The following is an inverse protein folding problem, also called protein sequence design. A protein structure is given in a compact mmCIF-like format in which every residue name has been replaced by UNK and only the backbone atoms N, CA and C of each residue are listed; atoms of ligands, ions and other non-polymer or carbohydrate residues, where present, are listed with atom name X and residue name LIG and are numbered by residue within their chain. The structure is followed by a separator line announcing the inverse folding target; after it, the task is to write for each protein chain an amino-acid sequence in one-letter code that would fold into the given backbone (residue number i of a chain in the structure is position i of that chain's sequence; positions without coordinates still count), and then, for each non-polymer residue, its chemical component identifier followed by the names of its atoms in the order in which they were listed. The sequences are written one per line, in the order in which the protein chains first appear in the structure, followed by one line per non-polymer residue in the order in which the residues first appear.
data_IF_962471633447
#
_entry.id   IF_962471633447
#
_cell.length_a   1.000
_cell.length_b   1.000
_cell.length_c   1.000
_cell.angle_alpha   90.00
_cell.angle_beta   90.00
_cell.angle_gamma   90.00
#
_symmetry.space_group_name_H-M   'P 1'
#
loop_
_entity.id
_entity.type
_entity.pdbx_description
1 polymer ?
#
# COMPACT_ATOMS: atom_id res chain seq x y z
N UNK A 1 7.49 -21.14 6.11
CA UNK A 1 7.22 -20.69 4.96
C UNK A 1 7.50 -19.07 5.09
N UNK A 2 7.87 -18.42 3.92
CA UNK A 2 8.10 -17.07 4.02
C UNK A 2 6.07 -16.29 4.00
N UNK A 3 5.96 -15.78 4.70
CA UNK A 3 4.70 -14.92 4.50
C UNK A 3 4.51 -14.13 3.20
N UNK A 4 3.53 -13.72 3.05
CA UNK A 4 3.16 -13.14 1.72
C UNK A 4 3.45 -11.57 1.93
N UNK A 5 3.85 -10.79 1.77
CA UNK A 5 4.60 -9.72 1.70
C UNK A 5 3.39 -8.41 1.08
N UNK A 6 2.24 -7.68 1.38
CA UNK A 6 1.26 -6.87 0.48
C UNK A 6 1.43 -5.84 1.30
N UNK A 7 1.17 -4.74 0.11
CA UNK A 7 1.29 -2.85 0.27
C UNK A 7 -0.12 -2.72 0.17
N UNK A 8 -0.12 -2.21 0.73
CA UNK A 8 -1.69 -1.66 0.49
C UNK A 8 -1.67 0.13 0.23
N UNK A 9 -1.91 0.19 -0.57
CA UNK A 9 -2.47 2.04 -1.17
C UNK A 9 -3.15 2.90 -0.73
N UNK A 10 -3.50 3.86 -1.12
CA UNK A 10 -4.51 4.86 -1.14
C UNK A 10 -5.79 4.76 -1.03
N UNK A 11 -6.30 3.43 -1.83
CA UNK A 11 -7.47 3.12 -2.76
C UNK A 11 -8.04 2.09 -1.66
N UNK A 12 -7.08 0.87 -0.98
CA UNK A 12 -7.63 0.33 -0.33
C UNK A 12 -7.30 0.07 1.42
N UNK A 13 -6.27 1.22 1.75
CA UNK A 13 -6.48 1.79 2.82
C UNK A 13 -7.58 2.37 2.97
N UNK A 14 -8.40 2.92 2.47
CA UNK A 14 -9.70 3.63 2.11
C UNK A 14 -10.66 2.91 2.87
N UNK A 15 -10.25 1.38 1.73
CA UNK A 15 -11.84 0.68 1.86
C UNK A 15 -11.76 0.06 2.99
N UNK A 16 -10.95 -0.02 3.56
CA UNK A 16 -10.68 -0.83 5.08
C UNK A 16 -11.18 0.00 6.12
N UNK A 17 -10.89 1.62 5.85
CA UNK A 17 -11.52 2.26 6.30
C UNK A 17 -12.96 2.34 6.86
N UNK A 18 -13.71 2.67 5.32
CA UNK A 18 -15.03 2.48 5.39
C UNK A 18 -15.77 1.33 5.82
N UNK A 19 -16.24 0.65 6.32
CA UNK A 19 -17.28 -0.52 6.49
C UNK A 19 -18.16 -0.42 5.51
N UNK A 20 -18.67 0.93 4.80
CA UNK A 20 -19.66 0.16 3.78
C UNK A 20 -18.93 0.28 2.45
N UNK A 21 -17.88 0.02 2.22
CA UNK A 21 -17.03 -0.49 1.03
C UNK A 21 -17.54 -1.72 1.05
N UNK A 22 -17.43 -2.04 -0.76
CA UNK A 22 -17.66 -3.03 -0.63
C UNK A 22 -16.69 -4.10 -1.09
N UNK A 23 -15.44 -3.57 -1.04
CA UNK A 23 -14.26 -4.21 -0.83
C UNK A 23 -13.68 -4.67 0.82
N UNK A 24 -14.59 -3.68 1.47
CA UNK A 24 -14.36 -3.65 3.17
C UNK A 24 -13.77 -5.28 3.45
N UNK A 25 -14.46 -5.66 3.09
CA UNK A 25 -14.36 -7.59 3.30
C UNK A 25 -13.39 -8.13 3.59
N UNK A 26 -12.54 -8.08 1.56
CA UNK A 26 -11.55 -8.55 0.94
C UNK A 26 -10.36 -7.76 1.53
N UNK A 27 -10.33 -6.91 1.49
CA UNK A 27 -9.00 -6.35 2.53
C UNK A 27 -9.22 -6.49 3.88
N UNK A 28 -10.51 -6.63 4.66
CA UNK A 28 -10.10 -6.88 5.96
C UNK A 28 -9.15 -8.54 6.20
N UNK A 29 -10.13 -9.10 5.30
CA UNK A 29 -9.36 -10.76 5.07
C UNK A 29 -8.33 -10.87 5.26
N UNK A 30 -7.32 -9.99 4.41
CA UNK A 30 -5.58 -10.10 4.57
C UNK A 30 -5.41 -9.40 5.96
N UNK A 31 -5.70 -8.54 6.60
CA UNK A 31 -5.47 -8.38 7.99
C UNK A 31 -5.94 -9.06 8.59
N UNK A 32 -6.67 -9.56 8.99
CA UNK A 32 -7.11 -11.09 9.67
C UNK A 32 -6.28 -12.29 9.46
N UNK A 33 -5.02 -12.38 7.60
CA UNK A 33 -4.16 -12.88 7.65
C UNK A 33 -3.03 -12.65 8.34
N UNK A 34 -2.77 -11.18 8.32
CA UNK A 34 -1.33 -10.91 9.00
C UNK A 34 -1.28 -10.68 10.66
N UNK A 35 -2.92 -11.06 11.21
CA UNK A 35 -2.85 -11.17 13.01
C UNK A 35 -2.58 -12.54 13.06
N UNK A 36 -2.77 -13.93 11.89
CA UNK A 36 -2.16 -14.59 12.57
C UNK A 36 -1.23 -15.55 11.82
N UNK A 37 -0.23 -14.82 11.49
CA UNK A 37 0.97 -14.82 11.06
C UNK A 37 1.45 -15.41 9.25
N UNK A 38 0.04 -15.15 8.95
CA UNK A 38 0.31 -15.62 7.43
C UNK A 38 0.81 -14.85 6.44
N UNK A 39 1.13 -13.75 6.44
CA UNK A 39 1.17 -12.67 5.86
C UNK A 39 1.84 -11.30 6.86
N UNK A 40 2.42 -10.50 5.83
CA UNK A 40 2.81 -8.96 6.46
C UNK A 40 2.29 -8.15 5.57
N UNK A 41 1.50 -7.06 6.50
CA UNK A 41 0.96 -5.86 5.45
C UNK A 41 1.64 -4.50 5.84
N UNK A 42 1.58 -3.56 4.68
CA UNK A 42 2.65 -2.93 4.61
C UNK A 42 1.95 -1.60 4.13
N UNK A 43 2.10 -0.25 4.82
CA UNK A 43 1.13 0.99 4.18
C UNK A 43 2.21 2.05 4.03
N UNK A 44 2.48 2.44 2.82
CA UNK A 44 3.52 3.47 2.74
C UNK A 44 2.66 4.78 2.80
N UNK A 45 3.18 5.69 3.96
CA UNK A 45 2.53 6.66 4.78
C UNK A 45 2.02 8.28 3.54
N UNK A 46 3.03 8.24 2.62
CA UNK A 46 2.15 9.13 1.26
C UNK A 46 1.14 8.55 0.99
N UNK A 47 1.12 7.15 0.52
CA UNK A 47 -0.34 7.13 0.05
C UNK A 47 -1.17 7.24 1.29
N UNK A 48 -1.01 6.74 2.70
CA UNK A 48 -1.91 7.00 3.65
C UNK A 48 -2.09 8.72 3.54
N UNK A 49 -1.40 9.57 3.58
CA UNK A 49 -1.72 11.08 2.86
C UNK A 49 -2.96 11.19 2.34
N UNK A 50 -2.47 10.94 0.97
CA UNK A 50 -2.94 11.01 0.08
C UNK A 50 -4.61 10.12 0.16
N UNK A 51 -4.70 8.86 1.23
CA UNK A 51 -6.12 8.54 1.43
C UNK A 51 -6.64 9.76 2.24
N UNK A 52 -5.94 10.15 3.44
CA UNK A 52 -6.71 10.93 4.58
C UNK A 52 -6.99 12.36 4.23
N UNK A 53 -6.64 12.97 3.30
CA UNK A 53 -7.06 13.98 2.19
C UNK A 53 -7.97 13.98 1.99
N UNK A 54 -8.49 13.09 1.51
CA UNK A 54 -10.05 12.43 0.78
C UNK A 54 -10.86 11.97 2.12
N UNK A 55 -10.26 11.66 3.26
CA UNK A 55 -11.11 10.73 4.02
C UNK A 55 -10.29 10.89 5.22
N UNK A 56 -10.81 11.98 5.92
CA UNK A 56 -10.40 12.86 7.27
C UNK A 56 -10.45 11.76 8.38
N UNK A 57 -8.80 11.03 8.71
CA UNK A 57 -9.34 10.39 9.96
C UNK A 57 -8.50 8.99 9.60
N UNK A 58 -8.47 8.47 8.09
CA UNK A 58 -8.06 7.75 7.72
C UNK A 58 -6.59 7.04 8.45
N UNK A 59 -6.08 7.84 8.28
CA UNK A 59 -4.21 7.95 8.30
C UNK A 59 -4.11 7.60 10.05
N UNK A 60 -5.19 7.75 10.98
CA UNK A 60 -4.84 7.98 12.50
C UNK A 60 -5.85 6.37 13.16
N UNK A 61 -6.74 6.15 11.82
CA UNK A 61 -7.27 4.88 11.71
C UNK A 61 -6.39 3.55 11.79
N UNK A 62 -5.41 3.55 10.52
CA UNK A 62 -4.59 2.74 9.74
C UNK A 62 -3.36 2.63 11.16
N UNK A 63 -2.90 4.03 11.27
CA UNK A 63 -1.86 3.73 12.39
C UNK A 63 -2.02 3.04 14.02
N UNK A 64 -3.67 2.91 14.05
CA UNK A 64 -4.09 2.35 15.24
C UNK A 64 -4.08 0.74 15.09
N UNK A 65 -3.99 0.46 13.74
CA UNK A 65 -3.96 -1.43 13.64
C UNK A 65 -2.78 -1.95 13.90
N UNK A 66 -2.59 -2.77 14.70
CA UNK A 66 -1.87 -3.58 15.33
C UNK A 66 -0.96 -4.36 14.06
N UNK A 67 -1.53 -4.99 13.08
CA UNK A 67 -0.98 -5.94 12.13
C UNK A 67 -0.61 -5.16 10.81
N UNK A 68 -0.76 -3.78 11.00
CA UNK A 68 -0.25 -2.70 9.94
C UNK A 68 0.83 -2.31 10.12
N UNK A 69 2.12 -2.72 8.99
CA UNK A 69 3.50 -1.98 9.25
C UNK A 69 3.11 -0.17 8.44
N UNK A 70 3.32 0.46 8.80
CA UNK A 70 3.23 1.84 8.38
C UNK A 70 4.86 2.09 7.42
N UNK A 71 4.83 2.08 6.31
CA UNK A 71 6.25 2.39 5.44
C UNK A 71 6.66 3.55 5.59
N UNK A 72 7.54 4.23 5.90
CA UNK A 72 8.38 5.15 6.24
C UNK A 72 8.63 6.01 4.78
N UNK A 73 8.47 7.26 4.39
CA UNK A 73 9.22 8.24 3.20
C UNK A 73 10.07 8.26 3.17
N UNK A 74 11.22 7.80 3.09
CA UNK A 74 12.59 8.41 3.03
C UNK A 74 13.46 8.42 2.32
N UNK A 75 14.52 8.80 1.88
CA UNK A 75 15.33 9.92 0.81
C UNK A 75 15.24 9.03 -0.65
N UNK A 76 15.38 7.82 -0.07
CA UNK A 76 15.55 6.50 -1.35
C UNK A 76 14.27 6.80 -2.27
N UNK A 77 13.14 6.71 -0.99
CA UNK A 77 11.81 6.85 -1.70
C UNK A 77 11.51 8.27 -2.78
N UNK A 78 11.97 9.09 -2.08
CA UNK A 78 12.33 10.59 -2.99
C UNK A 78 12.82 10.57 -3.59
N UNK A 79 13.43 9.82 -3.99
CA UNK A 79 14.31 10.12 -5.03
C UNK A 79 13.32 8.74 -6.26
N UNK A 80 12.97 7.79 -5.92
CA UNK A 80 12.07 7.03 -6.85
C UNK A 80 10.74 7.87 -7.57
N UNK A 81 10.58 8.47 -6.35
CA UNK A 81 8.98 9.52 -6.33
C UNK A 81 8.86 10.46 -7.12
N UNK A 82 9.98 11.03 -7.18
CA UNK A 82 10.73 12.30 -8.17
C UNK A 82 10.34 11.95 -9.49
N UNK A 83 11.12 11.18 -9.67
CA UNK A 83 11.12 10.36 -10.88
C UNK A 83 10.32 9.97 -11.50
N UNK A 84 9.01 9.34 -10.96
CA UNK A 84 7.83 8.20 -10.94
C UNK A 84 6.37 9.98 -11.04
N UNK A 85 6.91 11.10 -10.36
CA UNK A 85 5.83 12.27 -10.60
C UNK A 85 6.33 13.20 -12.21
N UNK A 86 7.50 13.08 -12.29
CA UNK A 86 7.94 13.53 -13.86
C UNK A 86 7.86 12.85 -15.15
N UNK A 87 6.83 11.38 -14.79
CA UNK A 87 6.73 10.40 -15.96
C UNK A 87 5.04 10.85 -15.57
N UNK A 88 4.30 11.38 -14.49
CA UNK A 88 3.17 11.45 -14.45
C UNK A 88 2.41 10.88 -13.67
N UNK A 89 2.67 9.93 -12.82
CA UNK A 89 2.22 9.10 -11.86
C UNK A 89 1.53 10.07 -10.93
N UNK A 90 0.57 9.61 -10.39
CA UNK A 90 -0.05 10.21 -9.51
C UNK A 90 0.84 9.95 -8.09
N UNK A 91 0.50 11.02 -7.26
CA UNK A 91 1.36 11.51 -5.97
C UNK A 91 1.26 10.14 -4.73
N UNK A 92 -0.45 10.09 -4.86
CA UNK A 92 -0.94 8.88 -3.62
C UNK A 92 -0.58 7.35 -4.27
N UNK A 93 0.26 7.42 -5.27
CA UNK A 93 0.48 6.18 -5.85
C UNK A 93 2.39 5.82 -5.88
N UNK A 94 3.01 7.16 -5.87
CA UNK A 94 4.68 6.87 -6.29
C UNK A 94 5.23 5.98 -4.45
N UNK A 95 4.96 6.17 -3.62
CA UNK A 95 5.31 4.95 -2.49
C UNK A 95 5.19 4.12 -2.62
N UNK A 96 3.69 3.83 -2.88
CA UNK A 96 3.31 2.20 -3.21
C UNK A 96 3.87 1.50 -3.93
N UNK A 97 4.28 2.26 -4.99
CA UNK A 97 5.10 1.86 -6.05
C UNK A 97 6.74 1.61 -5.85
N UNK A 98 7.41 2.53 -4.96
CA UNK A 98 8.71 2.29 -4.62
C UNK A 98 8.82 1.11 -3.46
N UNK A 99 7.88 1.04 -2.19
CA UNK A 99 7.42 -0.37 -1.32
C UNK A 99 7.31 -1.09 -2.23
N UNK A 100 6.34 -1.28 -3.43
CA UNK A 100 6.20 -2.63 -3.65
C UNK A 100 7.62 -3.55 -4.86
N UNK A 101 8.39 -2.43 -5.78
CA UNK A 101 8.83 -3.13 -6.58
C UNK A 101 10.40 -3.99 -6.08
N UNK A 102 11.10 -4.79 -6.80
CA UNK A 102 12.54 -5.58 -6.10
C UNK A 102 12.93 -4.78 -5.56
N UNK A 103 13.77 -5.58 -4.39
CA UNK A 103 14.58 -4.56 -3.97
C UNK A 103 15.54 -6.00 -3.40
N UNK A 104 16.92 -5.53 -2.98
CA UNK A 104 17.71 -7.24 -2.47
C UNK A 104 17.89 -8.06 -1.53
N UNK A 105 16.66 -7.45 -0.66
CA UNK A 105 16.06 -8.65 -0.03
C UNK A 105 14.98 -9.08 -0.30
N UNK A 106 14.01 -8.64 -0.97
CA UNK A 106 12.81 -9.07 -1.55
C UNK A 106 13.07 -9.11 -3.21
N UNK A 107 13.32 -9.99 -4.01
CA UNK A 107 13.90 -10.23 -5.13
C UNK A 107 12.56 -9.63 -6.10
N UNK A 108 11.79 -10.49 -5.56
CA UNK A 108 10.41 -10.50 -6.02
C UNK A 108 9.32 -9.49 -6.10
N UNK A 109 9.55 -8.79 -5.19
CA UNK A 109 8.72 -7.25 -5.06
C UNK A 109 7.93 -7.67 -4.27
N UNK A 110 6.69 -7.33 -3.58
CA UNK A 110 6.16 -7.18 -2.63
C UNK A 110 4.33 -6.89 -3.59
N UNK A 111 3.56 -7.97 -3.21
CA UNK A 111 2.70 -7.59 -3.85
C UNK A 111 2.05 -6.17 -3.42
N UNK A 112 1.11 -5.66 -4.66
CA UNK A 112 0.30 -4.24 -4.34
C UNK A 112 -1.20 -4.85 -4.18
N UNK A 113 -1.88 -4.24 -3.32
CA UNK A 113 -3.05 -4.59 -3.57
C UNK A 113 -3.75 -3.19 -3.28
N UNK A 114 -4.65 -3.02 -4.35
CA UNK A 114 -4.89 -2.12 -5.29
C UNK A 114 -6.56 -1.93 -5.79
N UNK A 115 -7.38 -1.29 -5.55
CA UNK A 115 -8.42 -0.98 -5.73
C UNK A 115 -8.83 -0.52 -7.48
N UNK A 116 -7.09 0.18 -7.81
CA UNK A 116 -7.29 0.58 -9.15
C UNK A 116 -5.60 -0.02 -9.99
N UNK A 117 -5.87 -1.02 -9.94
CA UNK A 117 -4.90 -1.82 -10.65
C UNK A 117 -4.12 -1.08 -12.40
N UNK A 118 -4.80 -0.08 -13.06
CA UNK A 118 -4.15 0.36 -13.99
C UNK A 118 -3.79 1.55 -13.82
N UNK A 119 -3.54 2.09 -12.59
CA UNK A 119 -2.76 3.46 -12.07
C UNK A 119 -0.80 2.64 -11.68
N UNK A 120 -0.88 1.49 -11.93
CA UNK A 120 0.41 0.84 -11.72
C UNK A 120 0.96 -0.07 -12.77
N UNK A 121 0.39 -0.01 -14.03
CA UNK A 121 0.25 -0.26 -14.82
C UNK A 121 1.90 -0.08 -15.47
N UNK A 122 2.93 -1.04 -16.47
CA UNK A 122 4.27 -0.64 -16.58
C UNK A 122 5.00 0.26 -15.30
N UNK A 123 4.96 -0.23 -14.29
CA UNK A 123 5.83 0.26 -13.26
C UNK A 123 6.84 -0.97 -12.35
N UNK A 124 6.44 -1.95 -13.23
CA UNK A 124 7.32 -3.32 -12.19
C UNK A 124 6.70 -3.71 -10.98
N UNK A 125 5.49 -3.12 -10.28
CA UNK A 125 4.50 -3.92 -9.24
C UNK A 125 3.83 -5.12 -9.90
N UNK A 126 3.32 -5.81 -8.77
CA UNK A 126 2.48 -6.63 -9.09
C UNK A 126 1.71 -6.63 -8.08
N UNK A 127 0.47 -5.95 -8.83
CA UNK A 127 -0.76 -5.61 -8.60
C UNK A 127 -1.81 -6.80 -8.03
N UNK A 128 -2.06 -7.22 -7.16
CA UNK A 128 -3.08 -8.33 -6.59
C UNK A 128 -4.63 -7.75 -6.94
N UNK A 129 -5.81 -7.88 -7.35
CA UNK A 129 -6.85 -7.31 -7.50
C UNK A 129 -8.21 -7.38 -6.55
#
# INVERSE_FOLDING_TARGET
MAGIAVVLDHTTATALYDPKDPFNEAVAAFYVQASVGLGDLYAPVLSLTAGDAERPGLLGYINGLRFIRIEAFDTDAAVTATDLLRFGHSWAAVHAIHAARPFPTHPTGWYLLTLTPKAYAGTGVHPDP
#
